data_IF_214777367175
#
_entry.id   IF_214777367175
#
_cell.length_a   1.000
_cell.length_b   1.000
_cell.length_c   1.000
_cell.angle_alpha   90.00
_cell.angle_beta   90.00
_cell.angle_gamma   90.00
#
_symmetry.space_group_name_H-M   'P 1'
#
loop_
_entity.id
_entity.type
_entity.pdbx_description
1 polymer ?
#
# COMPACT_ATOMS: atom_id res chain seq x y z
N UNK A 1 -22.02 20.15 54.65
CA UNK A 1 -22.20 18.48 53.34
C UNK A 1 -22.45 18.51 52.28
N UNK A 2 -23.92 18.48 53.00
CA UNK A 2 -25.70 18.34 51.88
C UNK A 2 -25.68 19.90 50.53
N UNK A 3 -24.63 20.94 51.07
CA UNK A 3 -24.75 21.60 49.87
C UNK A 3 -23.90 21.99 49.32
N UNK A 4 -22.68 21.16 49.71
CA UNK A 4 -21.55 20.62 48.82
C UNK A 4 -21.98 20.04 47.80
N UNK A 5 -22.31 18.78 48.06
CA UNK A 5 -22.79 17.82 46.90
C UNK A 5 -23.71 18.35 45.79
N UNK A 6 -24.90 18.97 46.36
CA UNK A 6 -25.73 19.93 45.79
C UNK A 6 -25.21 21.17 44.69
N UNK A 7 -23.64 21.57 44.75
CA UNK A 7 -22.82 22.75 44.12
C UNK A 7 -22.09 21.13 43.03
N UNK A 8 -21.73 20.48 43.65
CA UNK A 8 -21.27 19.11 42.76
C UNK A 8 -22.15 18.43 41.84
N UNK A 9 -22.85 18.09 41.73
CA UNK A 9 -23.76 17.35 41.29
C UNK A 9 -24.49 18.86 39.66
N UNK A 10 -24.49 19.84 40.06
CA UNK A 10 -24.86 21.10 39.16
C UNK A 10 -23.80 21.45 38.61
N UNK A 11 -22.26 21.23 39.20
CA UNK A 11 -20.91 20.97 38.03
C UNK A 11 -21.10 20.18 36.81
N UNK A 12 -21.56 18.75 37.52
CA UNK A 12 -21.82 17.53 36.54
C UNK A 12 -22.76 17.76 36.20
N UNK A 13 -23.85 18.17 35.53
CA UNK A 13 -24.68 18.63 34.89
C UNK A 13 -24.49 19.73 33.64
N UNK A 14 -23.83 20.71 33.49
CA UNK A 14 -22.69 21.05 32.72
C UNK A 14 -22.24 20.87 31.66
N UNK A 15 -21.78 19.47 31.59
CA UNK A 15 -20.75 18.84 30.72
C UNK A 15 -21.41 18.29 29.64
N UNK A 16 -22.05 18.75 28.43
CA UNK A 16 -22.30 17.87 27.55
C UNK A 16 -21.82 17.33 26.67
N UNK A 17 -21.87 15.90 27.06
CA UNK A 17 -21.30 14.65 26.39
C UNK A 17 -21.92 14.76 25.08
N UNK A 18 -20.86 15.03 24.30
CA UNK A 18 -21.42 15.14 22.46
C UNK A 18 -21.08 13.65 22.22
N UNK A 19 -21.74 13.03 21.84
CA UNK A 19 -21.47 12.06 20.99
C UNK A 19 -21.50 11.93 19.31
N UNK A 20 -20.72 10.79 18.82
CA UNK A 20 -21.03 10.76 17.69
C UNK A 20 -22.74 10.09 16.82
N UNK A 21 -23.16 11.83 15.54
CA UNK A 21 -24.41 11.44 15.37
C UNK A 21 -24.48 11.05 13.70
N UNK A 22 -25.19 10.99 13.41
CA UNK A 22 -25.67 10.89 12.07
C UNK A 22 -25.51 12.20 11.04
N UNK A 23 -25.42 13.00 11.49
CA UNK A 23 -25.25 14.61 10.85
C UNK A 23 -24.07 14.75 10.63
N UNK A 24 -22.92 14.39 11.59
CA UNK A 24 -21.06 14.39 11.41
C UNK A 24 -21.03 12.97 9.87
N UNK A 25 -21.98 11.86 9.71
CA UNK A 25 -22.10 10.63 9.86
C UNK A 25 -20.56 9.61 10.31
N UNK A 26 -20.95 10.03 11.60
CA UNK A 26 -20.11 8.96 12.72
C UNK A 26 -18.47 9.37 12.16
N UNK A 27 -18.01 10.46 11.62
CA UNK A 27 -16.60 10.48 11.23
C UNK A 27 -15.88 10.55 12.61
N UNK A 28 -14.67 9.77 12.86
CA UNK A 28 -13.36 9.59 13.58
C UNK A 28 -12.20 10.05 13.11
N UNK A 29 -11.24 10.58 13.68
CA UNK A 29 -9.91 10.54 13.31
C UNK A 29 -9.19 9.24 12.88
N UNK A 30 -8.66 9.33 12.08
CA UNK A 30 -7.99 7.65 11.82
C UNK A 30 -6.82 7.59 12.48
N UNK A 31 -6.26 8.66 12.91
CA UNK A 31 -5.08 8.22 14.59
C UNK A 31 -5.74 7.06 15.28
N UNK A 32 -7.40 7.53 15.64
CA UNK A 32 -8.09 7.32 16.41
C UNK A 32 -9.09 5.75 16.71
N UNK A 33 -8.90 5.48 15.20
CA UNK A 33 -9.71 4.31 14.68
C UNK A 33 -8.51 3.00 14.53
N UNK A 34 -7.36 3.32 14.26
CA UNK A 34 -6.24 2.81 14.19
C UNK A 34 -5.71 2.09 15.66
N UNK A 35 -5.83 3.26 16.72
CA UNK A 35 -5.67 2.70 18.20
C UNK A 35 -6.69 2.02 18.75
N UNK A 36 -7.83 2.13 18.13
CA UNK A 36 -9.17 1.22 18.59
C UNK A 36 -9.14 -0.26 17.40
N UNK A 37 -8.25 -0.08 16.42
CA UNK A 37 -7.89 -1.69 15.64
C UNK A 37 -6.77 -2.50 16.68
N UNK A 38 -6.23 -1.81 16.83
CA UNK A 38 -4.84 -2.39 17.73
C UNK A 38 -5.18 -2.93 19.24
N UNK A 39 -6.06 -1.76 20.00
CA UNK A 39 -6.65 -2.78 21.13
C UNK A 39 -7.67 -3.96 20.51
N UNK A 40 -8.88 -3.72 19.74
CA UNK A 40 -9.23 -4.33 19.54
C UNK A 40 -9.08 -6.07 18.78
N UNK A 41 -7.91 -5.85 18.00
CA UNK A 41 -7.36 -7.29 17.38
C UNK A 41 -6.08 -7.41 18.21
N UNK A 42 -5.47 -7.23 19.40
CA UNK A 42 -4.68 -7.37 19.83
C UNK A 42 -3.30 -6.91 18.73
N UNK A 43 -3.26 -6.12 17.71
CA UNK A 43 -1.69 -6.09 17.15
C UNK A 43 -1.32 -4.44 17.08
N UNK A 44 -0.14 -4.21 16.85
CA UNK A 44 0.45 -3.29 16.81
C UNK A 44 1.06 -2.72 15.20
N UNK A 45 0.26 -1.51 15.61
CA UNK A 45 0.81 -0.73 13.98
C UNK A 45 1.78 0.04 14.05
N UNK A 46 2.44 0.00 12.95
CA UNK A 46 4.27 0.34 12.38
C UNK A 46 3.28 1.88 11.50
N UNK A 47 3.46 2.85 11.61
CA UNK A 47 3.28 4.11 10.60
C UNK A 47 3.81 5.81 10.86
N UNK A 48 4.34 6.47 9.75
CA UNK A 48 4.71 7.58 10.08
C UNK A 48 3.53 8.21 10.32
N UNK A 49 3.34 9.20 11.52
CA UNK A 49 2.10 10.42 11.37
C UNK A 49 1.80 11.12 10.73
N UNK A 50 2.62 11.80 9.75
CA UNK A 50 2.06 12.32 8.42
C UNK A 50 0.98 11.32 7.30
N UNK A 51 1.19 10.45 7.96
CA UNK A 51 0.08 9.53 6.90
C UNK A 51 -1.58 9.76 7.05
N UNK A 52 -1.51 10.08 8.41
CA UNK A 52 -2.86 9.68 9.10
C UNK A 52 -3.07 11.19 10.01
N UNK A 53 -2.20 12.10 9.88
CA UNK A 53 -2.15 13.24 10.56
C UNK A 53 -3.92 13.73 9.79
N UNK A 54 -4.99 14.23 10.69
CA UNK A 54 -5.83 15.38 10.28
C UNK A 54 -6.80 14.40 9.24
N UNK A 55 -6.86 13.05 9.02
CA UNK A 55 -7.65 12.08 8.02
C UNK A 55 -8.88 11.68 8.95
N UNK A 56 -9.84 11.75 8.54
CA UNK A 56 -11.47 11.54 9.07
C UNK A 56 -12.04 10.73 8.30
N UNK A 57 -12.28 9.59 8.93
CA UNK A 57 -12.75 8.51 8.36
C UNK A 57 -14.74 8.29 8.65
N UNK A 58 -15.17 8.94 7.93
CA UNK A 58 -16.84 8.34 8.45
C UNK A 58 -17.08 7.13 7.99
N UNK A 59 -18.97 6.64 8.92
CA UNK A 59 -19.14 5.92 9.19
C UNK A 59 -17.57 4.50 10.02
N UNK A 60 -16.86 5.55 10.85
CA UNK A 60 -15.65 4.62 11.25
C UNK A 60 -15.30 3.58 11.73
N UNK A 61 -16.88 3.48 12.73
CA UNK A 61 -16.82 2.52 13.48
C UNK A 61 -17.77 1.13 12.43
N UNK A 62 -18.70 1.70 12.02
CA UNK A 62 -19.27 0.56 10.49
C UNK A 62 -18.62 0.16 9.94
N UNK A 63 -17.27 0.14 9.61
CA UNK A 63 -16.67 -0.47 8.91
C UNK A 63 -15.83 -1.26 9.64
N UNK A 64 -15.59 -1.58 10.46
CA UNK A 64 -15.30 -2.97 11.81
C UNK A 64 -15.99 -4.06 11.32
N UNK A 65 -14.69 -5.47 10.62
CA UNK A 65 -15.19 -6.92 10.86
C UNK A 65 -14.94 -7.61 12.09
N UNK A 66 -15.58 -8.88 12.13
CA UNK A 66 -15.18 -9.84 13.06
C UNK A 66 -13.39 -10.49 12.95
N UNK A 67 -12.98 -9.96 11.45
CA UNK A 67 -11.29 -10.23 11.51
C UNK A 67 -10.98 -9.02 11.19
N UNK A 68 -9.69 -8.86 11.26
CA UNK A 68 -8.97 -7.72 11.49
C UNK A 68 -8.15 -7.52 9.77
N UNK A 69 -8.27 -8.14 9.16
CA UNK A 69 -8.02 -7.71 7.50
C UNK A 69 -8.84 -7.08 7.12
N UNK A 70 -10.34 -7.88 7.13
CA UNK A 70 -11.10 -6.70 6.30
C UNK A 70 -11.11 -5.41 6.92
N UNK A 71 -11.18 -5.50 8.17
CA UNK A 71 -11.38 -4.03 9.15
C UNK A 71 -9.95 -3.16 8.47
N UNK A 72 -8.88 -3.32 8.39
CA UNK A 72 -7.89 -2.78 7.95
C UNK A 72 -8.04 -2.20 6.18
N UNK A 73 -8.45 -3.01 5.61
CA UNK A 73 -8.80 -2.65 4.31
C UNK A 73 -9.83 -1.94 4.35
N UNK A 74 -11.07 -1.75 4.77
CA UNK A 74 -12.00 -1.16 4.67
C UNK A 74 -11.94 0.20 5.49
N UNK A 75 -10.98 0.24 6.43
CA UNK A 75 -10.62 1.29 7.13
C UNK A 75 -9.58 2.29 6.34
N UNK A 76 -8.76 1.99 6.06
CA UNK A 76 -7.22 2.37 5.08
C UNK A 76 -7.67 2.73 3.52
N UNK A 77 -8.45 1.88 2.99
CA UNK A 77 -8.39 1.68 1.49
C UNK A 77 -9.18 3.51 1.02
N UNK A 78 -10.34 3.98 1.59
CA UNK A 78 -10.44 5.53 1.33
C UNK A 78 -9.38 6.60 1.60
N UNK A 79 -8.66 6.21 2.02
CA UNK A 79 -7.57 7.01 2.36
C UNK A 79 -5.95 6.82 0.86
N UNK A 80 -6.04 5.80 0.39
CA UNK A 80 -5.01 4.99 -0.59
C UNK A 80 -3.96 4.62 0.54
N UNK A 81 -4.22 4.27 1.43
CA UNK A 81 -3.48 3.46 2.42
C UNK A 81 -3.62 1.89 2.48
N UNK A 82 -2.23 1.39 2.63
CA UNK A 82 -1.84 -0.09 2.63
C UNK A 82 -1.41 -0.50 3.35
N UNK A 83 -1.39 -1.80 3.96
CA UNK A 83 -0.58 -2.57 5.35
C UNK A 83 -0.44 -3.32 4.84
N UNK A 84 1.16 -4.04 5.26
CA UNK A 84 2.18 -5.14 5.51
C UNK A 84 2.37 -5.62 6.92
N UNK A 85 2.61 -7.14 7.05
CA UNK A 85 3.03 -7.65 8.40
C UNK A 85 4.85 -7.76 8.13
N UNK A 86 5.18 -6.86 9.30
CA UNK A 86 6.20 -6.47 9.84
C UNK A 86 6.62 -7.67 11.35
N UNK A 87 5.92 -8.20 11.25
CA UNK A 87 6.31 -9.24 12.48
C UNK A 87 5.08 -10.02 13.07
N UNK A 88 4.92 -10.88 14.09
CA UNK A 88 4.11 -12.09 14.74
C UNK A 88 2.91 -11.14 14.27
N UNK A 89 2.76 -9.83 15.21
CA UNK A 89 1.13 -9.52 15.75
C UNK A 89 1.52 -8.08 15.00
N UNK A 90 2.80 -7.53 14.63
CA UNK A 90 3.30 -6.03 13.52
C UNK A 90 2.68 -5.94 12.38
N UNK A 91 2.00 -4.70 12.36
CA UNK A 91 1.88 -4.59 10.89
C UNK A 91 2.24 -3.02 10.23
N UNK A 92 3.07 -2.67 9.62
CA UNK A 92 3.67 -1.37 8.62
C UNK A 92 2.72 -1.16 7.79
N UNK A 93 2.32 0.34 7.90
CA UNK A 93 0.89 0.96 7.48
C UNK A 93 2.28 1.90 6.21
N UNK A 94 1.57 1.75 4.83
CA UNK A 94 2.42 2.92 3.97
C UNK A 94 1.45 2.86 3.06
N UNK A 95 1.65 3.92 2.20
CA UNK A 95 0.72 4.66 1.29
C UNK A 95 0.99 3.56 0.03
N UNK A 96 -0.62 3.16 -0.72
CA UNK A 96 -0.66 2.33 -1.67
C UNK A 96 0.69 2.57 -2.50
N UNK A 97 1.11 1.36 -3.12
CA UNK A 97 2.20 1.20 -4.42
C UNK A 97 1.63 0.68 -5.33
N UNK A 98 1.08 1.09 -6.50
CA UNK A 98 0.92 0.31 -7.73
C UNK A 98 1.79 -0.79 -8.36
N UNK A 99 3.26 -0.46 -7.76
CA UNK A 99 3.99 -1.40 -8.20
C UNK A 99 4.27 -2.79 -7.21
N UNK A 100 3.59 -2.66 -6.17
CA UNK A 100 3.53 -3.31 -5.06
C UNK A 100 2.17 -4.30 -5.19
N UNK A 101 2.39 -5.78 -5.20
CA UNK A 101 1.75 -6.48 -4.72
C UNK A 101 1.15 -7.56 -4.03
N UNK A 102 0.27 -7.67 -3.15
CA UNK A 102 -0.03 -8.99 -1.87
C UNK A 102 0.53 -10.29 -2.84
N UNK A 103 0.89 -11.40 -1.89
CA UNK A 103 1.37 -12.20 -2.49
C UNK A 103 0.20 -13.20 -2.79
N UNK A 104 -1.45 -13.02 -2.18
CA UNK A 104 -2.03 -14.07 -2.42
C UNK A 104 -2.53 -13.57 -4.10
N UNK A 105 -2.52 -12.34 -4.11
CA UNK A 105 -3.35 -11.45 -5.44
C UNK A 105 -2.21 -11.97 -6.13
N UNK A 106 -0.82 -11.68 -6.06
CA UNK A 106 -0.20 -12.32 -6.82
C UNK A 106 -0.69 -13.94 -7.56
N UNK A 107 -0.67 -14.63 -6.62
CA UNK A 107 -0.65 -16.12 -6.80
C UNK A 107 -1.77 -16.30 -7.54
N UNK A 108 -3.05 -15.51 -7.21
CA UNK A 108 -4.16 -15.23 -8.02
C UNK A 108 -4.25 -14.94 -9.73
N UNK A 109 -3.36 -14.06 -9.73
CA UNK A 109 -2.68 -13.58 -11.25
C UNK A 109 -2.27 -14.52 -12.02
N UNK A 110 -1.16 -15.34 -11.34
CA UNK A 110 -0.20 -16.34 -11.84
C UNK A 110 -0.96 -17.37 -12.25
N UNK A 111 -2.15 -17.51 -10.96
CA UNK A 111 -2.81 -19.02 -11.72
C UNK A 111 -3.55 -18.61 -12.85
N UNK A 112 -4.25 -17.45 -12.74
CA UNK A 112 -4.88 -16.97 -13.82
C UNK A 112 -4.16 -17.37 -15.47
N UNK A 113 -3.27 -16.49 -15.49
CA UNK A 113 -2.41 -16.44 -16.32
C UNK A 113 -1.98 -17.54 -17.08
N UNK A 114 -1.99 -18.69 -15.81
CA UNK A 114 -0.76 -19.55 -16.28
C UNK A 114 -2.42 -20.99 -16.93
N UNK A 115 -3.71 -20.54 -16.75
CA UNK A 115 -4.80 -20.92 -17.19
C UNK A 115 -5.38 -20.67 -18.71
N UNK A 116 -4.14 -19.40 -19.20
CA UNK A 116 -5.06 -18.86 -20.27
C UNK A 116 -3.60 -19.33 -21.69
N UNK A 117 -2.89 -20.11 -21.44
CA UNK A 117 -1.89 -20.34 -22.80
C UNK A 117 -1.92 -22.48 -22.38
N UNK A 118 -2.30 -23.07 -23.19
CA UNK A 118 -2.57 -24.73 -22.17
C UNK A 118 -1.70 -25.32 -23.72
N UNK A 119 -1.18 -24.66 -24.35
CA UNK A 119 -0.38 -25.51 -25.88
C UNK A 119 0.81 -24.23 -25.92
N UNK A 120 2.26 -25.16 -26.37
CA UNK A 120 3.26 -24.03 -26.83
C UNK A 120 3.02 -23.22 -27.73
N UNK A 121 2.33 -23.75 -28.90
CA UNK A 121 1.92 -22.45 -29.43
C UNK A 121 1.33 -21.43 -29.27
N UNK A 122 0.51 -21.20 -28.45
CA UNK A 122 0.01 -20.72 -27.82
C UNK A 122 0.59 -19.67 -27.14
N UNK A 123 1.59 -20.30 -26.15
CA UNK A 123 2.32 -19.44 -25.53
C UNK A 123 3.52 -18.76 -25.78
N UNK A 124 4.01 -19.37 -26.72
CA UNK A 124 5.25 -18.86 -27.99
C UNK A 124 4.37 -17.54 -28.69
N UNK A 125 3.08 -17.84 -29.46
CA UNK A 125 2.21 -16.55 -29.40
C UNK A 125 1.96 -15.32 -28.61
N UNK A 126 1.27 -15.30 -27.35
CA UNK A 126 2.02 -14.89 -26.47
C UNK A 126 2.99 -14.07 -25.88
N UNK A 127 4.36 -14.28 -25.88
CA UNK A 127 5.04 -14.47 -25.63
C UNK A 127 5.72 -13.04 -26.45
N UNK A 128 5.73 -13.31 -27.99
CA UNK A 128 5.74 -12.47 -28.69
C UNK A 128 4.91 -11.07 -28.85
N UNK A 129 3.56 -11.41 -28.81
CA UNK A 129 2.51 -10.21 -28.18
C UNK A 129 3.40 -9.41 -27.35
N UNK A 130 3.63 -9.77 -26.24
CA UNK A 130 4.17 -9.33 -24.92
C UNK A 130 5.40 -8.58 -25.65
N UNK A 131 6.26 -9.14 -25.78
CA UNK A 131 7.54 -8.35 -26.67
C UNK A 131 7.57 -7.38 -27.40
N UNK A 132 6.87 -7.55 -28.20
CA UNK A 132 6.69 -6.42 -29.01
C UNK A 132 5.66 -5.14 -28.67
N UNK A 133 4.80 -5.55 -27.30
CA UNK A 133 3.43 -4.32 -26.62
C UNK A 133 5.54 -3.58 -25.50
N UNK A 134 5.72 -4.37 -24.92
CA UNK A 134 6.76 -3.53 -23.90
C UNK A 134 7.67 -3.34 -24.13
N UNK A 135 8.36 -2.93 -25.68
CA UNK A 135 9.03 -2.59 -26.50
C UNK A 135 8.05 -0.99 -27.11
N UNK A 136 7.00 -0.92 -27.44
CA UNK A 136 6.01 0.06 -27.68
C UNK A 136 5.88 0.82 -26.49
N UNK A 137 5.24 -0.10 -25.41
CA UNK A 137 5.31 0.77 -23.95
C UNK A 137 6.33 1.80 -23.50
N UNK A 138 7.45 1.18 -23.32
CA UNK A 138 8.78 1.43 -23.29
C UNK A 138 9.54 2.76 -24.26
N UNK A 139 8.86 2.82 -25.30
CA UNK A 139 9.56 3.61 -26.46
C UNK A 139 10.71 3.39 -26.83
N UNK A 140 10.94 2.30 -27.11
CA UNK A 140 12.18 0.95 -27.89
C UNK A 140 11.54 0.52 -29.01
N UNK A 141 10.48 1.08 -29.53
CA UNK A 141 10.23 0.30 -31.15
C UNK A 141 9.14 2.05 -31.68
N UNK A 142 9.76 2.62 -32.86
CA UNK A 142 11.44 2.07 -32.93
C UNK A 142 12.42 2.74 -32.65
N UNK A 143 13.45 2.26 -32.09
CA UNK A 143 14.12 2.98 -31.54
C UNK A 143 15.58 3.76 -33.05
N UNK A 144 15.80 4.79 -32.55
CA UNK A 144 16.82 6.09 -33.53
C UNK A 144 18.07 4.65 -34.16
N UNK A 145 17.56 5.47 -35.65
CA UNK A 145 18.77 4.64 -36.62
C UNK A 145 20.21 4.47 -35.89
N UNK A 146 21.15 3.61 -36.08
CA UNK A 146 22.59 3.65 -35.59
C UNK A 146 23.26 4.57 -36.18
N UNK A 147 24.46 5.36 -34.94
CA UNK A 147 24.85 6.66 -36.08
C UNK A 147 26.09 5.87 -36.89
N UNK A 148 26.18 4.37 -36.81
CA UNK A 148 27.65 4.06 -37.86
C UNK A 148 28.87 4.11 -37.15
N UNK A 149 28.71 5.19 -35.93
CA UNK A 149 30.67 5.86 -35.70
C UNK A 149 30.67 4.43 -34.68
N UNK A 150 31.98 4.01 -34.64
CA UNK A 150 32.19 2.97 -34.42
C UNK A 150 32.47 3.64 -32.65
N UNK A 151 32.36 2.81 -31.61
CA UNK A 151 32.17 3.35 -30.35
C UNK A 151 34.10 3.35 -29.84
N UNK A 152 33.83 4.71 -28.99
CA UNK A 152 35.81 5.21 -28.65
C UNK A 152 36.13 4.32 -27.22
N UNK A 153 37.00 3.09 -27.72
CA UNK A 153 37.48 2.31 -26.62
C UNK A 153 38.81 3.01 -25.83
N UNK A 154 38.94 3.32 -24.79
CA UNK A 154 39.75 3.29 -23.87
C UNK A 154 39.92 2.87 -22.82
N UNK A 155 41.34 3.14 -22.17
CA UNK A 155 41.84 2.49 -20.85
C UNK A 155 41.62 1.24 -20.64
N UNK A 156 42.27 0.57 -21.64
CA UNK A 156 42.52 -0.68 -21.45
C UNK A 156 43.18 -1.47 -20.40
N UNK A 157 42.77 -1.85 -19.51
CA UNK A 157 43.45 -2.50 -18.14
C UNK A 157 43.32 -4.30 -18.22
N UNK A 158 44.66 -5.00 -18.27
CA UNK A 158 44.61 -6.30 -17.64
C UNK A 158 45.11 -6.80 -16.17
N UNK A 159 44.07 -7.36 -15.69
CA UNK A 159 44.46 -8.20 -14.60
C UNK A 159 44.75 -9.35 -14.50
N UNK A 160 44.87 -10.20 -13.40
CA UNK A 160 45.36 -11.27 -13.54
C UNK A 160 44.35 -12.46 -13.99
N UNK A 161 43.02 -12.06 -14.64
CA UNK A 161 42.36 -13.10 -14.57
C UNK A 161 40.95 -12.55 -15.46
N UNK A 162 41.15 -11.10 -16.13
CA UNK A 162 40.27 -10.43 -16.78
C UNK A 162 40.77 -9.01 -17.47
N UNK A 163 40.03 -8.44 -18.08
CA UNK A 163 40.57 -6.81 -18.84
C UNK A 163 39.34 -6.47 -18.88
N UNK A 164 39.86 -5.21 -18.42
CA UNK A 164 38.50 -4.09 -18.22
C UNK A 164 38.47 -2.91 -19.30
N UNK A 165 37.45 -2.39 -19.86
CA UNK A 165 37.26 -1.63 -21.49
C UNK A 165 36.85 -0.39 -20.74
N UNK A 166 36.97 0.54 -21.50
CA UNK A 166 35.67 1.78 -20.83
C UNK A 166 35.04 2.14 -22.79
N UNK A 167 33.86 2.29 -22.97
CA UNK A 167 33.65 2.46 -24.00
C UNK A 167 32.71 3.44 -23.88
N UNK A 168 33.23 5.08 -24.95
CA UNK A 168 32.08 5.93 -24.51
C UNK A 168 31.59 6.22 -26.44
#
# INVERSE_FOLDING_TARGET
>A
MKKLIFIFLAILSCFSVSGQNSDDHYAVLLEEVLKEIENRYHVKLEYRKDLVEGLWLTNAYYRFRPGFEKTMTNVLKPFDLAYKQSGEQTYRISSYRYSEMPVEDGRELLAFLSGKYTILEEWEQRRSELKSCMLESLFLSPMPEPTGTPPIITNRRSYDSYVVENIA
#
